data_IF_673525414612
#
_entry.id   IF_673525414612
#
_cell.length_a   1.000
_cell.length_b   1.000
_cell.length_c   1.000
_cell.angle_alpha   90.00
_cell.angle_beta   90.00
_cell.angle_gamma   90.00
#
_symmetry.space_group_name_H-M   'P 1'
#
loop_
_entity.id
_entity.type
_entity.pdbx_description
1 polymer ?
#
# COMPACT_ATOMS: atom_id res chain seq x y z
N UNK A 1 -18.44 -7.24 -4.73
CA UNK A 1 -17.77 -6.70 -4.21
C UNK A 1 -18.53 -6.16 -2.78
N UNK A 2 -17.78 -6.11 -1.97
CA UNK A 2 -18.69 -4.85 -0.71
C UNK A 2 -17.52 -4.36 -0.15
N UNK A 3 -17.65 -2.75 0.03
CA UNK A 3 -16.38 -2.29 0.62
C UNK A 3 -16.57 -3.30 1.91
N UNK A 4 -15.48 -3.13 2.29
CA UNK A 4 -14.95 -4.02 3.31
C UNK A 4 -14.51 -3.15 4.81
N UNK A 5 -15.07 -1.82 4.72
CA UNK A 5 -14.74 -0.38 5.83
C UNK A 5 -16.44 -0.48 6.42
N UNK A 6 -17.59 -0.34 5.21
CA UNK A 6 -18.98 0.05 5.63
C UNK A 6 -19.73 -1.10 4.86
N UNK A 7 -19.34 -2.13 4.46
CA UNK A 7 -20.05 -3.15 3.87
C UNK A 7 -20.93 -2.46 3.32
N UNK A 8 -20.89 -1.19 2.07
CA UNK A 8 -22.13 -1.06 1.13
C UNK A 8 -21.56 -1.49 -0.11
N UNK A 9 -22.55 -1.98 -1.11
CA UNK A 9 -22.27 -2.45 -2.56
C UNK A 9 -22.32 -0.94 -3.62
N UNK A 10 -21.86 0.04 -2.79
CA UNK A 10 -22.13 1.46 -4.04
C UNK A 10 -20.45 1.41 -4.23
N UNK A 11 -20.00 0.93 -4.87
CA UNK A 11 -18.40 1.02 -5.29
C UNK A 11 -18.21 1.60 -6.56
N UNK A 12 -17.03 2.21 -7.01
CA UNK A 12 -16.72 3.08 -8.33
C UNK A 12 -16.24 1.64 -9.35
N UNK A 13 -16.42 2.59 -10.33
CA UNK A 13 -15.41 1.79 -11.55
C UNK A 13 -14.09 1.52 -11.43
N UNK A 14 -13.62 0.49 -11.92
CA UNK A 14 -12.07 0.38 -11.49
C UNK A 14 -11.41 1.14 -12.16
N UNK A 15 -10.53 2.33 -11.18
CA UNK A 15 -9.72 3.05 -11.54
C UNK A 15 -8.17 2.98 -11.32
N UNK A 16 -6.79 3.26 -11.81
CA UNK A 16 -5.55 2.95 -11.90
C UNK A 16 -4.66 4.13 -10.67
N UNK A 17 -4.27 3.23 -9.74
CA UNK A 17 -3.90 4.48 -8.63
C UNK A 17 -2.09 4.81 -9.29
N UNK A 18 -2.02 5.92 -9.31
CA UNK A 18 -0.85 6.74 -9.73
C UNK A 18 0.08 7.21 -8.02
N UNK A 19 1.14 7.48 -8.45
CA UNK A 19 2.31 8.11 -7.21
C UNK A 19 2.52 9.39 -8.09
N UNK A 20 2.39 10.30 -7.41
CA UNK A 20 2.50 12.04 -7.75
C UNK A 20 3.68 12.25 -7.93
N UNK A 21 5.36 11.43 -7.34
CA UNK A 21 6.41 11.52 -8.13
C UNK A 21 7.13 11.19 -8.57
N UNK A 22 7.12 10.49 -9.64
CA UNK A 22 6.82 10.12 -11.07
C UNK A 22 5.95 9.33 -11.49
N UNK A 23 5.72 9.02 -12.75
CA UNK A 23 4.40 8.11 -13.67
C UNK A 23 5.22 7.35 -13.52
N UNK A 24 6.43 6.95 -12.90
CA UNK A 24 6.64 4.91 -12.89
C UNK A 24 6.58 4.50 -11.43
N UNK A 25 5.88 5.58 -10.36
CA UNK A 25 5.95 4.79 -9.00
C UNK A 25 4.61 4.58 -8.74
N UNK A 26 4.42 3.49 -8.48
CA UNK A 26 3.05 2.68 -8.80
C UNK A 26 3.09 2.35 -7.51
N UNK A 27 1.71 2.59 -6.43
CA UNK A 27 1.49 2.25 -5.11
C UNK A 27 1.94 0.85 -4.87
N UNK A 28 3.18 0.61 -3.61
CA UNK A 28 3.53 -0.47 -3.37
C UNK A 28 3.07 -0.99 -2.05
N UNK A 29 2.61 -2.47 -1.90
CA UNK A 29 2.23 -2.62 -0.69
C UNK A 29 3.77 -3.48 -0.17
N UNK A 30 3.87 -2.91 0.93
CA UNK A 30 5.21 -3.58 1.44
C UNK A 30 5.17 -4.36 2.63
N UNK A 31 5.85 -5.65 3.16
CA UNK A 31 5.33 -6.51 4.26
C UNK A 31 6.98 -6.48 5.08
N UNK A 32 6.59 -6.19 6.24
CA UNK A 32 8.05 -7.16 7.20
C UNK A 32 8.82 -7.67 6.52
N UNK A 33 10.17 -7.31 7.00
CA UNK A 33 11.05 -8.54 6.62
C UNK A 33 11.02 -10.07 7.13
N UNK A 34 10.87 -10.87 6.64
CA UNK A 34 10.40 -12.84 7.30
C UNK A 34 11.81 -13.16 7.80
N UNK A 35 12.80 -12.09 7.74
CA UNK A 35 14.46 -12.59 8.58
C UNK A 35 15.22 -11.50 7.77
N UNK A 36 16.40 -11.66 8.68
CA UNK A 36 17.56 -10.86 8.37
C UNK A 36 18.26 -10.91 7.01
N UNK A 37 18.14 -12.33 6.36
CA UNK A 37 18.69 -12.42 5.37
C UNK A 37 17.72 -12.48 4.31
N UNK A 38 16.52 -12.35 4.40
CA UNK A 38 15.12 -12.24 3.10
C UNK A 38 14.89 -11.18 2.81
N UNK A 39 15.10 -11.69 1.39
CA UNK A 39 14.44 -10.07 0.01
C UNK A 39 13.29 -9.76 1.26
N UNK A 40 12.93 -8.26 1.28
CA UNK A 40 11.32 -7.78 2.02
C UNK A 40 10.49 -7.74 0.76
N UNK A 41 9.14 -8.90 1.46
CA UNK A 41 8.39 -8.78 0.32
C UNK A 41 7.24 -7.30 0.31
N UNK A 42 7.31 -7.34 -1.66
CA UNK A 42 6.48 -5.92 -1.88
C UNK A 42 5.99 -6.40 -3.15
N UNK A 43 4.59 -5.50 -3.46
CA UNK A 43 3.75 -6.04 -4.62
C UNK A 43 3.14 -4.71 -4.90
N UNK A 44 2.64 -4.45 -6.24
CA UNK A 44 2.27 -3.50 -6.66
C UNK A 44 0.88 -3.54 -7.03
N UNK A 45 -0.16 -2.87 -5.97
CA UNK A 45 -1.23 -2.37 -5.58
C UNK A 45 -1.55 -1.00 -7.25
N UNK A 46 -1.85 -1.57 -8.23
CA UNK A 46 -2.12 -0.73 -9.53
C UNK A 46 -3.01 -0.61 -9.86
N UNK A 47 -4.06 -0.45 -9.17
CA UNK A 47 -5.51 -0.59 -9.18
C UNK A 47 -6.39 -0.50 -7.93
N UNK A 48 -7.55 0.38 -7.90
CA UNK A 48 -8.55 0.61 -6.49
C UNK A 48 -10.05 0.79 -7.56
N UNK A 49 -10.86 0.76 -6.25
CA UNK A 49 -12.03 1.24 -6.19
C UNK A 49 -12.33 1.76 -5.16
N UNK A 50 -13.08 3.19 -5.20
CA UNK A 50 -13.61 4.20 -4.33
C UNK A 50 -14.98 3.76 -3.89
N UNK A 51 -15.10 3.25 -2.25
CA UNK A 51 -16.52 3.80 -1.95
C UNK A 51 -17.27 5.10 -2.17
N UNK A 52 -18.35 4.86 -2.50
CA UNK A 52 -19.23 6.30 -2.58
C UNK A 52 -19.76 6.48 -1.62
N UNK A 53 -19.88 5.37 -0.69
CA UNK A 53 -20.26 6.26 0.82
C UNK A 53 -20.28 6.94 1.92
N UNK A 54 -18.76 6.18 2.03
CA UNK A 54 -17.96 6.09 2.92
C UNK A 54 -16.80 7.20 2.48
N UNK A 55 -16.45 6.90 1.52
CA UNK A 55 -14.82 7.94 1.10
C UNK A 55 -13.57 6.74 0.81
N UNK A 56 -14.40 5.36 1.22
CA UNK A 56 -12.76 4.18 1.18
C UNK A 56 -12.43 3.73 -0.14
N UNK A 57 -11.21 4.25 -0.16
CA UNK A 57 -10.43 4.00 -1.32
C UNK A 57 -10.22 2.45 -0.73
N UNK A 58 -9.97 1.49 -2.26
CA UNK A 58 -9.73 -0.50 -1.59
C UNK A 58 -8.55 -0.80 -2.92
N UNK A 59 -7.67 -0.74 -2.54
CA UNK A 59 -6.50 -0.85 -3.80
C UNK A 59 -6.26 -2.26 -3.64
N UNK A 60 -5.92 -2.77 -4.97
CA UNK A 60 -6.01 -4.15 -5.18
C UNK A 60 -4.49 -4.18 -5.79
N UNK A 61 -4.38 -5.71 -5.86
CA UNK A 61 -3.61 -6.71 -6.69
C UNK A 61 -3.82 -7.11 -7.81
N UNK A 62 -2.82 -7.00 -9.00
CA UNK A 62 -2.84 -7.27 -10.15
C UNK A 62 -2.76 -8.69 -9.86
N UNK A 63 -2.93 -9.82 -11.04
CA UNK A 63 -3.15 -10.71 -11.23
C UNK A 63 -2.37 -12.14 -10.69
N UNK A 64 -0.99 -11.37 -11.64
CA UNK A 64 0.29 -11.93 -11.54
C UNK A 64 0.84 -11.89 -9.51
N UNK A 65 0.72 -10.36 -8.91
CA UNK A 65 1.20 -9.87 -7.62
C UNK A 65 0.38 -10.65 -7.02
N UNK A 66 -0.94 -11.01 -6.74
CA UNK A 66 -1.96 -12.26 -6.39
C UNK A 66 -1.57 -12.88 -6.28
N UNK A 67 -1.00 -14.05 -7.39
CA UNK A 67 -0.55 -15.25 -6.92
C UNK A 67 0.80 -15.83 -6.79
N UNK A 68 1.60 -14.46 -6.83
CA UNK A 68 2.77 -14.04 -5.65
C UNK A 68 2.81 -14.17 -4.08
N UNK A 69 1.73 -13.00 -3.99
CA UNK A 69 1.45 -12.99 -2.49
C UNK A 69 0.78 -14.10 -2.22
N UNK A 70 -0.44 -14.99 -2.46
CA UNK A 70 -0.93 -16.42 -2.28
C UNK A 70 0.47 -17.20 -1.88
N UNK A 71 1.58 -17.36 -2.98
CA UNK A 71 2.46 -18.44 -2.69
C UNK A 71 3.15 -17.86 -1.75
N UNK A 72 3.30 -16.86 -0.92
CA UNK A 72 4.61 -16.35 -0.10
C UNK A 72 3.49 -16.22 1.63
N UNK A 73 2.17 -16.19 1.35
CA UNK A 73 1.47 -16.15 2.42
C UNK A 73 1.93 -16.52 3.65
N UNK A 74 2.21 -17.71 3.65
CA UNK A 74 2.59 -18.72 4.68
C UNK A 74 4.19 -17.99 5.79
N UNK A 75 4.73 -17.06 4.52
CA UNK A 75 5.96 -17.14 5.20
C UNK A 75 5.97 -15.54 5.49
N UNK A 76 4.51 -15.18 5.37
CA UNK A 76 4.52 -13.05 5.93
C UNK A 76 4.27 -13.28 7.81
N UNK A 77 4.16 -14.36 8.02
CA UNK A 77 3.83 -14.38 9.46
C UNK A 77 5.31 -13.95 10.37
N UNK A 78 4.51 -12.52 11.16
CA UNK A 78 5.28 -11.90 12.32
C UNK A 78 6.01 -12.80 12.86
N UNK A 79 7.22 -13.18 13.11
CA UNK A 79 8.24 -13.39 14.39
C UNK A 79 8.13 -12.05 15.54
N UNK A 80 7.47 -12.56 15.94
CA UNK A 80 7.43 -11.64 17.78
C UNK A 80 8.61 -10.77 17.66
N UNK A 81 8.61 -9.57 17.47
CA UNK A 81 9.86 -8.66 18.18
C UNK A 81 10.97 -8.30 17.48
N UNK A 82 10.82 -8.08 16.07
CA UNK A 82 11.87 -7.50 15.11
C UNK A 82 11.39 -5.63 14.67
N UNK A 83 12.57 -5.23 14.76
CA UNK A 83 12.94 -3.58 15.23
C UNK A 83 11.70 -2.99 13.47
N UNK A 84 11.43 -1.73 13.67
CA UNK A 84 10.49 -0.63 12.88
C UNK A 84 11.76 -0.81 12.02
N UNK A 85 11.98 -0.51 11.17
CA UNK A 85 12.80 0.23 9.50
C UNK A 85 12.96 1.56 9.99
N UNK A 86 14.09 2.12 10.16
CA UNK A 86 14.37 3.69 9.94
C UNK A 86 14.28 4.39 8.92
N UNK A 87 13.58 3.70 7.64
CA UNK A 87 13.58 4.58 6.55
C UNK A 87 12.52 5.52 6.18
N UNK A 88 11.36 6.05 7.29
CA UNK A 88 10.76 6.97 7.20
C UNK A 88 11.73 8.57 7.45
N UNK A 89 12.20 8.42 6.18
CA UNK A 89 12.80 9.58 6.45
C UNK A 89 12.50 10.70 5.90
N UNK A 90 11.85 11.71 7.24
CA UNK A 90 11.86 13.19 7.61
C UNK A 90 11.08 13.09 5.77
N UNK A 91 10.23 14.21 6.30
CA UNK A 91 9.25 15.31 5.93
C UNK A 91 9.81 16.52 6.55
N UNK A 92 10.75 16.83 6.68
CA UNK A 92 11.23 17.94 7.34
C UNK A 92 10.53 18.97 6.42
N UNK A 93 10.02 19.97 8.02
CA UNK A 93 9.24 21.26 7.67
C UNK A 93 8.94 22.06 6.78
N UNK A 94 8.16 22.56 6.10
CA UNK A 94 7.65 23.53 5.24
C UNK A 94 8.42 24.89 6.60
N UNK A 95 9.18 24.94 6.20
CA UNK A 95 9.82 26.45 7.03
C UNK A 95 9.47 27.75 6.31
N UNK A 96 8.09 28.16 6.09
CA UNK A 96 7.76 29.55 5.67
C UNK A 96 8.27 30.39 6.19
N UNK A 97 9.72 30.98 5.88
CA UNK A 97 9.97 32.44 5.71
C UNK A 97 8.64 33.35 4.80
N UNK A 98 7.95 34.15 5.96
CA UNK A 98 7.56 35.12 5.73
C UNK A 98 8.14 36.40 5.73
N UNK A 99 8.30 36.86 4.72
CA UNK A 99 8.18 38.40 4.42
C UNK A 99 8.31 39.54 5.72
N UNK A 100 8.71 40.61 5.90
CA UNK A 100 8.74 41.67 5.22
C UNK A 100 9.77 42.03 4.70
#
# INVERSE_FOLDING_TARGET
MRCAICGSGRLSPVGELTSSDSMHDRLRLRFPRPGTFKARPTFHAGFARACRDCGALLPFLGEEDRKRLDAVAKGLERVEGGPADPDSEGFEGFEGKGAP
#
